data_IF_416283876667
#
_entry.id   IF_416283876667
#
_cell.length_a   1.000
_cell.length_b   1.000
_cell.length_c   1.000
_cell.angle_alpha   90.00
_cell.angle_beta   90.00
_cell.angle_gamma   90.00
#
_symmetry.space_group_name_H-M   'P 1'
#
loop_
_entity.id
_entity.type
_entity.pdbx_description
1 polymer ?
#
# COMPACT_ATOMS: atom_id res chain seq x y z
N UNK A 1 -8.77 -12.47 4.43
CA UNK A 1 -8.93 -13.83 3.96
C UNK A 1 -7.84 -13.81 2.72
N UNK A 2 -8.81 -12.45 1.88
CA UNK A 2 -7.77 -12.79 0.35
C UNK A 2 -6.80 -12.07 0.12
N UNK A 3 -5.57 -11.26 1.33
CA UNK A 3 -4.58 -11.48 1.34
C UNK A 3 -3.33 -12.92 1.37
N UNK A 4 -4.03 -13.48 2.45
CA UNK A 4 -3.58 -15.21 2.52
C UNK A 4 -3.82 -15.79 0.95
N UNK A 5 -4.54 -15.63 0.78
CA UNK A 5 -5.10 -16.18 -1.07
C UNK A 5 -4.27 -16.07 -2.02
N UNK A 6 -3.09 -14.78 -1.87
CA UNK A 6 -2.21 -14.09 -3.28
C UNK A 6 -0.67 -14.72 -2.32
N UNK A 7 -0.68 -14.11 -0.68
CA UNK A 7 0.43 -14.35 -0.60
C UNK A 7 1.70 -15.52 -0.65
N UNK A 8 2.58 -14.85 -1.14
CA UNK A 8 3.80 -16.36 -1.56
C UNK A 8 3.99 -17.27 -0.49
N UNK A 9 3.58 -16.83 0.96
CA UNK A 9 4.68 -17.10 2.18
C UNK A 9 3.11 -17.68 2.61
N UNK A 10 1.84 -18.04 2.44
CA UNK A 10 0.88 -19.19 2.86
C UNK A 10 0.78 -20.24 1.58
N UNK A 11 1.55 -20.49 0.53
CA UNK A 11 1.71 -21.43 -0.33
C UNK A 11 1.32 -22.69 0.71
N UNK A 12 2.19 -23.38 1.52
CA UNK A 12 2.46 -24.38 2.04
C UNK A 12 0.88 -24.44 3.59
N UNK A 13 0.28 -23.82 3.33
CA UNK A 13 -0.64 -23.42 4.03
C UNK A 13 -2.14 -23.20 3.40
N UNK A 14 -2.16 -23.73 1.97
CA UNK A 14 -3.60 -23.18 0.98
C UNK A 14 -4.32 -24.19 1.57
N UNK A 15 -4.08 -25.53 1.46
CA UNK A 15 -5.41 -26.41 1.88
C UNK A 15 -6.04 -26.21 2.83
N UNK A 16 -5.19 -26.38 3.89
CA UNK A 16 -5.59 -25.84 5.47
C UNK A 16 -6.27 -24.58 5.14
N UNK A 17 -6.20 -23.33 4.58
CA UNK A 17 -6.88 -22.38 4.87
C UNK A 17 -7.97 -22.15 3.58
N UNK A 18 -8.14 -22.60 3.01
CA UNK A 18 -8.95 -22.74 1.55
C UNK A 18 -9.53 -23.79 0.84
N UNK A 19 -8.75 -25.10 1.32
CA UNK A 19 -9.39 -26.41 0.63
C UNK A 19 -11.12 -26.35 1.01
N UNK A 20 -11.11 -26.28 1.69
CA UNK A 20 -12.96 -26.65 1.69
C UNK A 20 -13.74 -25.60 1.02
N UNK A 21 -13.01 -24.64 0.61
CA UNK A 21 -14.06 -23.55 -0.19
C UNK A 21 -13.83 -23.50 -1.66
N UNK A 22 -14.75 -22.84 -2.55
CA UNK A 22 -15.00 -23.15 -3.57
C UNK A 22 -13.16 -22.58 -4.53
N UNK A 23 -13.33 -21.49 -4.06
CA UNK A 23 -11.67 -20.75 -4.61
C UNK A 23 -10.46 -21.85 -4.37
N UNK A 24 -10.82 -22.76 -3.24
CA UNK A 24 -9.52 -23.86 -3.30
C UNK A 24 -9.79 -25.15 -4.03
N UNK A 25 -11.06 -25.35 -4.38
CA UNK A 25 -11.14 -26.73 -5.35
C UNK A 25 -11.06 -25.95 -6.94
N UNK A 26 -11.41 -24.46 -7.08
CA UNK A 26 -11.14 -24.14 -8.29
C UNK A 26 -10.02 -22.38 -8.19
N UNK A 27 -8.92 -22.90 -7.82
CA UNK A 27 -7.40 -21.64 -7.90
C UNK A 27 -7.65 -21.12 -8.93
N UNK A 28 -7.05 -20.02 -8.74
CA UNK A 28 -6.60 -19.56 -9.90
C UNK A 28 -5.03 -19.02 -10.18
N UNK A 29 -4.54 -18.53 -11.20
CA UNK A 29 -3.22 -18.62 -11.42
C UNK A 29 -2.33 -17.82 -11.11
N UNK A 30 -3.52 -16.66 -10.38
CA UNK A 30 -2.52 -16.01 -9.38
C UNK A 30 -2.44 -15.77 -7.81
N UNK A 31 -2.61 -17.31 -6.81
CA UNK A 31 -2.99 -17.89 -5.90
C UNK A 31 -1.35 -17.86 -5.75
N UNK A 32 -1.02 -17.57 -4.54
CA UNK A 32 0.07 -17.11 -3.86
C UNK A 32 1.32 -16.79 -4.64
N UNK A 33 0.72 -16.06 -5.36
CA UNK A 33 2.25 -15.60 -6.47
C UNK A 33 3.19 -13.91 -6.00
N UNK A 34 2.19 -13.64 -4.84
CA UNK A 34 2.36 -11.88 -4.62
C UNK A 34 3.68 -11.72 -3.65
N UNK A 35 4.03 -11.12 -3.46
CA UNK A 35 4.42 -9.83 -2.09
C UNK A 35 3.15 -9.23 -1.58
N UNK A 36 2.62 -9.38 -0.73
CA UNK A 36 1.39 -8.64 -0.39
C UNK A 36 1.58 -7.44 0.54
N UNK A 37 1.41 -6.15 -0.21
CA UNK A 37 1.93 -4.75 0.79
C UNK A 37 0.90 -4.54 1.33
N UNK A 38 0.21 -4.14 2.48
CA UNK A 38 -0.79 -3.88 3.09
C UNK A 38 -0.74 -2.14 3.75
N UNK A 39 -1.42 -1.66 3.14
CA UNK A 39 -1.40 -0.18 3.81
C UNK A 39 -3.24 -0.01 4.46
N UNK A 40 -3.16 0.22 5.88
CA UNK A 40 -4.91 0.70 6.35
C UNK A 40 -4.36 2.16 6.77
N UNK A 41 -5.25 2.71 5.91
CA UNK A 41 -5.35 4.62 6.43
C UNK A 41 -6.01 5.06 7.49
N UNK A 42 -6.92 4.03 7.79
CA UNK A 42 -7.53 4.65 9.32
C UNK A 42 -6.90 4.69 10.48
N UNK A 43 -5.16 4.27 10.55
CA UNK A 43 -4.46 4.55 11.42
C UNK A 43 -4.13 6.12 11.48
N UNK A 44 -4.09 6.62 9.97
CA UNK A 44 -3.34 7.80 10.25
C UNK A 44 -4.33 8.84 10.72
N UNK A 45 -3.54 10.37 11.54
CA UNK A 45 -4.06 11.13 12.25
C UNK A 45 -4.57 11.67 11.39
N UNK A 46 -5.78 12.02 11.96
CA UNK A 46 -6.54 12.91 10.91
C UNK A 46 -6.18 14.60 11.15
N UNK A 47 -5.50 14.80 11.87
CA UNK A 47 -5.20 16.45 12.33
C UNK A 47 -3.95 16.97 10.42
N UNK A 48 -4.75 17.98 10.16
CA UNK A 48 -4.45 18.10 8.80
C UNK A 48 -2.88 19.00 9.06
N UNK A 49 -2.52 19.09 9.74
CA UNK A 49 -1.44 20.06 9.61
C UNK A 49 -0.47 18.95 9.90
N UNK A 50 -0.67 17.57 10.80
CA UNK A 50 0.31 16.42 10.96
C UNK A 50 0.45 15.29 10.24
N UNK A 51 -0.70 15.53 8.68
CA UNK A 51 -0.99 14.50 7.99
C UNK A 51 0.40 13.89 7.13
N UNK A 52 1.00 14.98 6.32
CA UNK A 52 2.43 14.18 5.76
C UNK A 52 2.98 13.01 6.70
N UNK A 53 3.82 13.67 8.26
CA UNK A 53 3.62 12.85 8.90
C UNK A 53 3.20 11.73 9.51
N UNK A 54 1.84 11.81 9.48
CA UNK A 54 1.33 10.60 9.99
C UNK A 54 1.22 9.73 8.87
N UNK A 55 0.92 10.13 7.39
CA UNK A 55 1.13 9.57 6.50
C UNK A 55 2.70 8.86 6.24
N UNK A 56 3.58 9.23 6.33
CA UNK A 56 4.97 8.84 5.93
C UNK A 56 5.42 7.73 6.94
N UNK A 57 4.86 8.32 8.78
CA UNK A 57 5.34 7.35 10.10
C UNK A 57 4.45 5.80 9.70
N UNK A 58 2.99 6.40 9.09
CA UNK A 58 2.43 4.57 8.95
C UNK A 58 2.89 4.36 7.55
N UNK A 59 3.34 4.71 6.52
CA UNK A 59 3.65 3.63 5.51
C UNK A 59 5.18 3.19 5.76
N UNK A 60 6.57 3.55 6.15
CA UNK A 60 7.08 3.63 7.12
C UNK A 60 6.76 2.17 7.80
N UNK A 61 6.52 2.09 9.02
CA UNK A 61 5.86 0.89 9.49
C UNK A 61 5.77 -0.38 8.63
N UNK A 62 4.74 0.26 7.93
CA UNK A 62 4.45 -0.61 6.94
C UNK A 62 5.17 -1.59 5.71
N UNK A 63 6.27 -0.82 5.40
CA UNK A 63 7.39 -0.84 4.24
C UNK A 63 8.41 -1.68 5.08
N UNK A 64 8.45 -1.42 5.87
CA UNK A 64 9.38 -2.05 7.25
C UNK A 64 9.21 -3.27 7.34
N UNK A 65 7.85 -3.51 7.76
CA UNK A 65 6.92 -4.60 8.24
C UNK A 65 7.19 -5.53 6.81
N UNK A 66 6.85 -5.23 5.68
CA UNK A 66 6.96 -5.85 4.59
C UNK A 66 8.39 -6.30 4.15
N UNK A 67 9.35 -5.90 4.10
CA UNK A 67 11.06 -5.83 4.16
C UNK A 67 11.33 -7.12 4.90
N UNK A 68 10.42 -6.77 6.49
CA UNK A 68 11.05 -7.73 7.55
C UNK A 68 10.58 -9.41 6.81
N UNK A 69 9.14 -9.48 6.58
CA UNK A 69 8.42 -10.79 6.12
C UNK A 69 8.59 -11.31 4.72
N UNK A 70 9.22 -10.66 3.89
CA UNK A 70 9.75 -11.05 2.88
C UNK A 70 11.00 -10.85 2.82
N UNK A 71 11.64 -10.96 3.50
CA UNK A 71 13.65 -10.46 3.57
C UNK A 71 14.04 -11.94 2.79
N UNK A 72 13.30 -12.86 2.72
CA UNK A 72 14.47 -14.24 1.38
C UNK A 72 13.55 -13.95 0.14
N UNK A 73 13.24 -13.25 -0.10
CA UNK A 73 12.51 -12.60 -1.76
C UNK A 73 13.33 -11.18 -2.05
N UNK A 74 13.85 -10.34 -1.07
CA UNK A 74 14.23 -9.29 -0.93
C UNK A 74 15.78 -8.76 -0.76
N UNK A 75 16.35 -8.14 -1.66
CA UNK A 75 17.81 -7.66 -2.01
C UNK A 75 18.14 -7.08 -0.35
N UNK A 76 19.34 -7.84 -0.01
CA UNK A 76 19.78 -7.78 1.39
C UNK A 76 20.06 -5.80 1.43
N UNK A 77 19.67 -5.55 2.72
CA UNK A 77 20.22 -4.20 2.93
C UNK A 77 18.95 -3.20 2.23
N UNK A 78 17.72 -3.59 2.12
CA UNK A 78 16.84 -2.89 1.25
C UNK A 78 16.44 -1.64 2.58
N UNK A 79 15.89 -2.80 3.50
CA UNK A 79 15.37 -1.77 4.50
C UNK A 79 16.61 -0.64 5.14
N UNK A 80 17.48 -0.79 5.44
CA UNK A 80 18.79 0.54 5.45
C UNK A 80 18.29 1.37 4.42
N UNK A 81 18.35 1.20 3.74
CA UNK A 81 18.83 2.34 2.28
C UNK A 81 16.74 2.62 1.88
N UNK A 82 16.33 1.93 2.30
CA UNK A 82 14.60 2.34 2.60
C UNK A 82 14.48 3.70 3.43
N UNK A 83 14.50 3.25 4.91
CA UNK A 83 14.84 4.04 6.04
C UNK A 83 15.22 5.39 5.49
N UNK A 84 16.25 5.91 4.53
CA UNK A 84 16.97 6.89 3.82
C UNK A 84 16.37 7.80 3.39
N UNK A 85 15.08 6.92 2.95
CA UNK A 85 14.49 7.95 2.14
C UNK A 85 13.46 9.25 2.66
N UNK A 86 12.96 10.11 2.33
CA UNK A 86 12.58 11.52 2.74
C UNK A 86 11.11 11.44 3.27
N UNK A 87 10.11 10.09 2.79
CA UNK A 87 9.28 9.83 3.20
C UNK A 87 8.24 9.01 2.12
N UNK A 88 7.13 8.72 2.26
CA UNK A 88 5.85 7.48 1.90
C UNK A 88 6.61 7.42 0.36
N UNK A 89 6.41 8.31 -0.01
CA UNK A 89 6.54 8.45 -1.43
C UNK A 89 7.49 8.19 -2.00
N UNK A 90 8.71 8.88 -1.51
CA UNK A 90 10.22 8.06 -2.35
C UNK A 90 10.34 6.65 -1.73
N UNK A 91 9.82 6.28 -0.34
CA UNK A 91 9.84 5.22 0.19
C UNK A 91 9.33 3.83 -0.97
N UNK A 92 8.33 4.32 -1.37
CA UNK A 92 7.02 3.59 -2.25
C UNK A 92 8.02 3.06 -3.70
N UNK A 93 8.45 4.03 -4.08
CA UNK A 93 8.97 4.52 -5.22
C UNK A 93 10.40 3.43 -5.26
N UNK A 94 11.19 3.73 -4.57
CA UNK A 94 12.12 2.42 -4.21
C UNK A 94 11.73 1.09 -3.94
N UNK A 95 10.83 1.03 -3.45
CA UNK A 95 10.65 -0.65 -3.04
C UNK A 95 10.20 -0.82 -3.95
N UNK A 96 8.97 -0.41 -5.00
CA UNK A 96 8.61 -1.33 -5.92
C UNK A 96 9.99 -1.40 -7.21
N UNK A 97 10.91 -0.55 -7.10
CA UNK A 97 11.85 -1.16 -8.41
C UNK A 97 12.85 -2.03 -7.74
N UNK A 98 12.66 -1.62 -6.13
CA UNK A 98 13.50 -3.21 -5.80
C UNK A 98 12.63 -4.79 -6.27
N UNK A 99 11.84 -4.35 -5.75
CA UNK A 99 10.95 -6.11 -6.14
C UNK A 99 10.80 -6.32 -7.44
N UNK A 100 11.11 -5.05 -8.80
CA UNK A 100 11.00 -5.34 -9.79
C UNK A 100 12.49 -5.96 -10.49
N UNK A 101 13.60 -5.20 -10.03
CA UNK A 101 15.22 -6.25 -9.98
C UNK A 101 14.95 -7.61 -9.50
N UNK A 102 14.82 -7.82 -8.30
CA UNK A 102 14.05 -8.90 -7.89
C UNK A 102 13.51 -9.95 -8.34
N UNK A 103 12.58 -9.27 -9.60
CA UNK A 103 11.56 -10.26 -10.08
C UNK A 103 10.71 -10.34 -9.25
N UNK A 104 10.18 -9.56 -8.35
CA UNK A 104 9.17 -9.86 -7.61
C UNK A 104 8.01 -8.83 -8.25
N UNK A 105 6.72 -9.63 -7.87
CA UNK A 105 5.46 -9.11 -7.84
C UNK A 105 4.79 -8.39 -6.43
N UNK A 106 3.93 -7.49 -6.46
CA UNK A 106 3.45 -7.24 -5.62
C UNK A 106 1.95 -6.61 -5.52
N UNK A 107 1.17 -7.56 -4.92
CA UNK A 107 -0.41 -6.83 -4.77
C UNK A 107 -0.11 -6.03 -4.04
N UNK A 108 -0.43 -4.67 -4.07
CA UNK A 108 -1.15 -3.71 -2.76
C UNK A 108 -2.29 -3.46 -2.39
N UNK A 109 -2.78 -3.76 -1.27
CA UNK A 109 -3.73 -3.34 -0.35
C UNK A 109 -4.16 -1.95 -0.14
N UNK A 110 -4.45 -1.09 -0.15
CA UNK A 110 -4.78 0.14 0.58
C UNK A 110 -6.40 0.02 0.98
N UNK A 111 -6.78 0.10 2.36
CA UNK A 111 -7.53 -0.21 3.07
C UNK A 111 -7.98 1.01 3.84
N UNK A 112 -9.63 2.02 3.75
CA UNK A 112 -10.03 2.89 4.38
C UNK A 112 -9.31 4.50 3.61
N UNK A 113 -8.98 4.35 2.36
CA UNK A 113 -7.98 5.52 1.56
C UNK A 113 -8.87 6.60 2.17
N UNK A 114 -10.18 6.63 2.09
CA UNK A 114 -11.05 8.17 2.31
C UNK A 114 -10.85 8.52 4.31
N UNK A 115 -10.49 7.74 4.93
CA UNK A 115 -10.74 8.10 6.07
C UNK A 115 -9.95 9.40 6.60
N UNK A 116 -8.69 9.89 5.91
CA UNK A 116 -8.07 10.97 6.38
C UNK A 116 -8.86 12.16 5.91
N UNK A 117 -9.63 12.04 4.42
CA UNK A 117 -10.31 12.85 3.31
C UNK A 117 -11.65 13.28 4.36
N UNK A 118 -12.49 12.10 5.03
CA UNK A 118 -13.95 12.54 5.31
C UNK A 118 -13.27 12.94 7.19
N UNK A 119 -12.25 12.97 7.85
CA UNK A 119 -11.45 13.91 8.79
C UNK A 119 -11.39 14.93 8.24
N UNK A 120 -11.10 15.05 6.96
CA UNK A 120 -10.62 16.85 7.03
C UNK A 120 -12.04 17.07 6.23
N UNK A 121 -12.77 16.77 5.52
CA UNK A 121 -14.21 17.33 5.39
C UNK A 121 -15.04 18.06 6.54
N UNK A 122 -14.93 17.16 7.62
CA UNK A 122 -15.77 17.59 8.71
C UNK A 122 -15.26 18.95 9.63
N UNK A 123 -14.47 19.53 8.66
CA UNK A 123 -14.00 20.90 9.63
C UNK A 123 -14.08 21.87 7.99
N UNK A 124 -15.33 22.96 7.95
CA UNK A 124 -15.35 24.21 7.28
C UNK A 124 -14.07 24.91 7.01
N UNK A 125 -12.99 25.12 7.71
CA UNK A 125 -12.15 25.80 6.71
C UNK A 125 -10.64 24.77 6.71
N UNK A 126 -10.86 23.24 6.65
CA UNK A 126 -10.33 22.57 6.48
C UNK A 126 -10.35 21.90 4.67
N UNK A 127 -11.86 22.66 4.09
CA UNK A 127 -11.90 21.96 2.46
C UNK A 127 -11.08 23.12 1.96
N UNK A 128 -10.70 24.12 2.20
CA UNK A 128 -9.57 24.78 1.42
C UNK A 128 -8.41 24.08 1.02
N UNK A 129 -7.51 23.29 2.15
CA UNK A 129 -6.67 22.46 2.65
C UNK A 129 -6.97 21.10 1.63
N UNK A 130 -7.93 20.85 2.21
CA UNK A 130 -8.36 19.51 1.27
C UNK A 130 -8.19 19.62 -0.29
N UNK A 131 -8.77 20.80 -0.90
CA UNK A 131 -8.47 20.87 -2.24
C UNK A 131 -6.74 21.11 -2.74
N UNK A 132 -5.87 21.78 -1.84
CA UNK A 132 -4.65 21.97 -1.58
C UNK A 132 -3.86 20.59 -1.80
N UNK A 133 -4.36 19.68 -1.04
CA UNK A 133 -3.76 18.04 -0.60
C UNK A 133 -4.07 17.28 -1.61
N UNK A 134 -5.20 17.20 -2.34
CA UNK A 134 -5.88 16.15 -3.10
C UNK A 134 -5.79 16.96 -5.04
N UNK A 135 -5.12 18.28 -4.79
CA UNK A 135 -5.78 19.19 -5.90
C UNK A 135 -4.57 19.41 -6.07
N UNK A 136 -3.58 19.30 -7.38
CA UNK A 136 -2.63 19.98 -8.53
C UNK A 136 -1.59 19.15 -7.28
N UNK A 137 -0.57 19.72 -6.83
CA UNK A 137 0.61 19.20 -6.40
C UNK A 137 0.65 18.30 -4.78
N UNK A 138 -0.27 18.14 -3.90
CA UNK A 138 -0.83 17.82 -2.50
C UNK A 138 0.36 16.28 -2.63
N UNK A 139 0.58 16.08 -1.09
CA UNK A 139 1.34 14.94 -1.28
C UNK A 139 0.47 13.41 -1.37
N UNK A 140 -0.91 14.03 -0.79
CA UNK A 140 -1.26 12.49 -0.98
C UNK A 140 -1.47 12.38 -2.56
N UNK A 141 -2.14 12.86 -3.15
CA UNK A 141 -1.71 12.71 -4.94
C UNK A 141 -0.33 12.50 -5.43
N UNK A 142 0.69 12.97 -4.70
CA UNK A 142 1.96 12.49 -5.63
C UNK A 142 2.14 10.92 -4.55
N UNK A 143 1.59 10.62 -3.35
CA UNK A 143 1.32 9.16 -3.42
C UNK A 143 0.94 8.20 -3.94
N UNK A 144 -0.46 8.70 -4.54
CA UNK A 144 -1.10 7.75 -5.77
C UNK A 144 -0.96 7.90 -7.05
N UNK A 145 0.11 8.73 -7.48
CA UNK A 145 0.86 9.06 -8.54
C UNK A 145 2.18 8.05 -8.76
N UNK A 146 2.70 7.38 -7.49
CA UNK A 146 3.57 6.52 -7.44
C UNK A 146 2.91 5.06 -7.28
N UNK A 147 1.51 5.18 -6.69
CA UNK A 147 1.00 3.59 -7.10
C UNK A 147 0.56 3.46 -8.47
N UNK A 148 0.39 4.37 -9.13
CA UNK A 148 0.34 4.41 -10.59
C UNK A 148 1.25 3.76 -11.22
N UNK A 149 2.14 4.92 -10.92
CA UNK A 149 3.75 4.72 -12.11
C UNK A 149 4.23 3.19 -11.65
N UNK A 150 3.85 2.78 -9.98
CA UNK A 150 4.43 1.40 -9.83
C UNK A 150 3.56 0.01 -10.28
N UNK A 151 2.48 0.85 -10.88
CA UNK A 151 1.67 -0.55 -11.80
C UNK A 151 2.00 -1.08 -13.21
N UNK A 152 3.14 0.05 -13.61
CA UNK A 152 3.87 -0.51 -14.55
C UNK A 152 5.01 -0.86 -13.99
N UNK A 153 5.94 -1.11 -12.84
CA UNK A 153 6.78 -2.05 -12.80
C UNK A 153 6.27 -3.24 -11.71
N UNK A 154 6.19 -3.70 -10.72
CA UNK A 154 6.55 -4.45 -9.59
C UNK A 154 4.97 -4.47 -8.99
N UNK A 155 4.10 -3.59 -9.09
CA UNK A 155 2.95 -3.59 -8.65
C UNK A 155 1.88 -4.42 -9.77
N UNK A 156 1.52 -5.35 -9.34
CA UNK A 156 1.05 -6.62 -10.97
C UNK A 156 -0.93 -5.90 -10.17
N UNK A 157 -0.97 -6.42 -9.05
CA UNK A 157 -2.45 -6.00 -8.79
C UNK A 157 -2.30 -4.42 -7.57
N UNK A 158 -3.48 -4.09 -7.59
CA UNK A 158 -3.99 -2.88 -6.52
C UNK A 158 -5.41 -3.16 -6.35
N UNK A 159 -5.78 -3.30 -4.93
CA UNK A 159 -6.79 -2.98 -4.36
C UNK A 159 -7.27 -2.28 -3.20
N UNK A 160 -8.18 -0.86 -3.52
CA UNK A 160 -8.35 -0.17 -2.73
C UNK A 160 -9.80 0.18 -1.99
N UNK A 161 -10.27 -0.10 -0.88
CA UNK A 161 -11.29 0.57 -0.47
C UNK A 161 -11.46 1.66 0.48
N UNK A 162 -12.42 1.84 0.71
CA UNK A 162 -13.03 3.08 1.27
C UNK A 162 -14.64 3.17 1.12
N UNK A 163 -15.47 4.00 2.09
CA UNK A 163 -16.41 4.55 2.05
C UNK A 163 -16.95 5.68 0.93
N UNK A 164 -16.13 6.59 0.77
CA UNK A 164 -17.16 8.00 0.08
C UNK A 164 -15.68 7.74 -1.30
N UNK A 165 -16.24 8.18 -2.70
CA UNK A 165 -15.19 8.51 -3.17
C UNK A 165 -14.77 9.98 -3.27
N UNK A 166 -13.42 9.31 -3.09
CA UNK A 166 -12.28 10.85 -3.31
C UNK A 166 -12.10 11.29 -4.84
N UNK A 167 -12.14 12.22 -5.21
CA UNK A 167 -11.92 12.75 -6.55
C UNK A 167 -10.65 13.49 -6.21
N UNK A 168 -9.60 13.16 -6.98
CA UNK A 168 -8.13 13.18 -7.21
C UNK A 168 -7.77 13.40 -8.55
N UNK A 169 -8.56 15.39 -9.07
CA UNK A 169 -8.16 15.67 -10.43
C UNK A 169 -7.13 16.45 -10.87
#
# INVERSE_FOLDING_TARGET
MLQHYYDVRTRDKFDALFGDLYIGKHPTRDRNSYLVLYLNFSGISGELHNYRQGLDAHCNTSFDYFCDIYAEYLPKGIKEVLNEKAGAVEQLDYLYHQCELAGQQIYLFIDEYDHFTNAILSDAESIHRYTEETHKEGYLRAFFNRVKAGTYSSIKRCFITGVSPVTMD
#
